data_IF_578480995521
#
_entry.id   IF_578480995521
#
_cell.length_a   1.000
_cell.length_b   1.000
_cell.length_c   1.000
_cell.angle_alpha   90.00
_cell.angle_beta   90.00
_cell.angle_gamma   90.00
#
_symmetry.space_group_name_H-M   'P 1'
#
loop_
_entity.id
_entity.type
_entity.pdbx_description
1 polymer ?
#
# COMPACT_ATOMS: atom_id res chain seq x y z
N UNK A 1 9.45 -10.62 5.26
CA UNK A 1 10.42 -10.70 6.33
C UNK A 1 10.34 -9.12 6.71
N UNK A 2 9.58 -8.01 7.58
CA UNK A 2 9.50 -6.83 7.96
C UNK A 2 8.52 -7.21 9.52
N UNK A 3 8.26 -5.70 9.67
CA UNK A 3 7.36 -5.19 10.78
C UNK A 3 6.23 -5.28 11.07
N UNK A 4 5.46 -5.36 9.42
CA UNK A 4 4.41 -4.17 9.16
C UNK A 4 3.86 -2.94 10.16
N UNK A 5 4.75 -1.68 9.35
CA UNK A 5 3.98 -0.60 10.07
C UNK A 5 2.84 -0.72 9.70
N UNK A 6 1.64 -0.61 10.13
CA UNK A 6 0.13 -0.16 9.70
C UNK A 6 -0.29 0.78 10.13
N UNK A 7 0.25 1.63 10.67
CA UNK A 7 -0.73 3.20 10.99
C UNK A 7 0.69 3.89 12.00
N UNK A 8 0.10 5.38 11.88
CA UNK A 8 1.39 6.32 11.91
C UNK A 8 0.23 7.79 13.22
N UNK A 9 0.36 7.72 14.56
CA UNK A 9 0.10 8.67 15.25
C UNK A 9 0.01 10.14 14.61
N UNK A 10 1.42 10.24 14.03
CA UNK A 10 1.35 11.78 13.35
C UNK A 10 0.95 11.83 11.91
N UNK A 11 -0.61 11.64 11.40
CA UNK A 11 -0.56 11.87 10.54
C UNK A 11 -1.57 13.05 10.28
N UNK A 12 -0.87 14.24 9.53
CA UNK A 12 -1.78 15.35 9.31
C UNK A 12 -1.45 15.74 7.64
N UNK A 13 -2.29 16.18 7.15
CA UNK A 13 -2.65 16.72 5.58
C UNK A 13 -1.78 17.62 4.72
N UNK A 14 -0.71 18.21 6.14
CA UNK A 14 0.52 18.59 5.23
C UNK A 14 1.97 17.67 5.37
N UNK A 15 1.48 16.22 5.40
CA UNK A 15 2.73 15.25 5.37
C UNK A 15 2.21 15.20 3.88
N UNK A 16 1.03 15.47 3.24
CA UNK A 16 1.04 14.66 2.24
C UNK A 16 0.80 15.56 1.28
N UNK A 17 0.94 15.26 -0.36
CA UNK A 17 1.20 15.85 -2.10
C UNK A 17 0.10 15.41 -2.39
N UNK A 18 -0.79 16.45 -3.14
CA UNK A 18 -1.87 16.00 -3.65
C UNK A 18 -2.94 17.72 -4.04
N UNK A 19 -2.96 16.88 -5.88
CA UNK A 19 -4.28 17.95 -5.94
C UNK A 19 -5.13 18.19 -5.88
N UNK A 20 -5.90 16.98 -5.22
CA UNK A 20 -7.06 17.03 -4.74
C UNK A 20 -6.89 17.25 -2.91
N UNK A 21 -6.75 18.32 -2.51
CA UNK A 21 -6.78 18.21 -0.73
C UNK A 21 -7.61 17.94 -0.14
N UNK A 22 -9.83 18.36 -0.84
CA UNK A 22 -10.42 17.64 -0.14
C UNK A 22 -10.84 16.49 0.05
N UNK A 23 -10.64 15.58 -0.84
CA UNK A 23 -10.56 14.25 -0.99
C UNK A 23 -8.97 13.40 -0.37
N UNK A 24 -8.12 14.37 -0.09
CA UNK A 24 -7.30 13.68 1.19
C UNK A 24 -7.85 14.04 2.64
N UNK A 25 -8.49 15.44 2.89
CA UNK A 25 -9.18 15.37 4.09
C UNK A 25 -9.94 14.14 4.19
N UNK A 26 -10.43 14.30 3.43
CA UNK A 26 -11.72 12.85 3.79
C UNK A 26 -11.16 11.44 3.96
N UNK A 27 -10.37 11.27 3.47
CA UNK A 27 -9.60 9.99 3.79
C UNK A 27 -8.75 10.35 4.59
N UNK A 28 -8.36 10.71 5.31
CA UNK A 28 -7.47 11.36 6.50
C UNK A 28 -8.34 11.33 7.73
N UNK A 29 -9.68 11.55 7.52
CA UNK A 29 -10.62 12.01 8.74
C UNK A 29 -10.07 11.26 10.05
N UNK A 30 -10.45 12.25 11.14
CA UNK A 30 -10.75 10.96 12.37
C UNK A 30 -11.29 9.35 12.32
N UNK A 31 -12.51 9.48 11.87
CA UNK A 31 -13.28 8.81 11.50
C UNK A 31 -12.94 7.57 11.05
N UNK A 32 -12.62 7.65 9.52
CA UNK A 32 -11.31 6.32 8.84
C UNK A 32 -10.44 5.93 9.86
N UNK A 33 -9.36 6.55 10.98
CA UNK A 33 -8.61 6.43 11.29
C UNK A 33 -9.64 5.33 12.42
N UNK A 34 -10.13 5.89 13.20
CA UNK A 34 -10.91 5.04 14.17
C UNK A 34 -11.24 3.69 13.92
N UNK A 35 -11.65 3.96 12.24
CA UNK A 35 -12.26 2.61 11.89
C UNK A 35 -11.11 1.80 11.90
N UNK A 36 -10.58 2.15 11.07
CA UNK A 36 -8.96 1.12 10.90
C UNK A 36 -8.77 0.57 12.07
N UNK A 37 -8.24 1.04 13.17
CA UNK A 37 -7.71 0.72 13.98
C UNK A 37 -8.81 -0.05 15.02
N UNK A 38 -9.95 0.29 14.91
CA UNK A 38 -11.27 -0.46 15.67
C UNK A 38 -10.97 -2.04 14.98
N UNK A 39 -11.23 -2.00 13.51
CA UNK A 39 -10.98 -3.31 12.97
C UNK A 39 -9.74 -4.09 13.58
N UNK A 40 -8.35 -3.71 13.55
CA UNK A 40 -7.50 -4.12 13.43
C UNK A 40 -7.49 -5.06 14.70
N UNK A 41 -7.87 -3.76 15.75
CA UNK A 41 -7.67 -4.69 17.11
C UNK A 41 -9.06 -5.75 17.53
N UNK A 42 -9.78 -5.83 16.40
CA UNK A 42 -11.12 -6.99 16.90
C UNK A 42 -10.96 -8.19 16.32
N UNK A 43 -9.34 -7.88 15.57
CA UNK A 43 -8.99 -9.01 15.15
C UNK A 43 -7.88 -9.65 15.77
N UNK A 44 -7.51 -8.83 17.11
CA UNK A 44 -6.35 -9.29 17.70
C UNK A 44 -5.15 -8.38 17.57
N UNK A 45 -4.87 -7.83 16.44
CA UNK A 45 -3.77 -7.00 16.06
C UNK A 45 -3.36 -5.65 16.81
N UNK A 46 -3.14 -6.07 18.33
CA UNK A 46 -2.88 -4.98 19.45
C UNK A 46 -1.41 -4.26 18.35
N UNK A 47 -1.38 -2.68 19.07
CA UNK A 47 -0.42 -2.18 18.60
C UNK A 47 0.76 -1.97 19.62
N UNK A 48 2.01 -1.98 19.02
CA UNK A 48 2.97 -1.56 19.72
C UNK A 48 3.84 -0.25 19.00
N UNK A 49 3.35 0.96 19.79
CA UNK A 49 3.83 2.19 18.92
C UNK A 49 5.46 2.48 19.35
N UNK A 50 5.89 2.64 18.51
CA UNK A 50 7.34 3.48 18.59
C UNK A 50 7.62 4.27 18.28
N UNK A 51 8.00 5.62 18.36
CA UNK A 51 8.04 6.93 17.72
C UNK A 51 6.89 7.46 16.99
N UNK A 52 6.01 7.40 17.31
CA UNK A 52 4.42 7.43 16.62
C UNK A 52 3.91 6.58 15.38
N UNK A 53 4.66 5.34 15.34
CA UNK A 53 4.53 4.36 14.20
C UNK A 53 4.14 2.96 15.24
N UNK A 54 3.26 2.77 14.38
CA UNK A 54 2.41 1.57 14.94
C UNK A 54 2.83 0.41 14.12
N UNK A 55 3.29 -0.90 15.10
CA UNK A 55 3.52 -2.11 14.60
C UNK A 55 2.50 -3.10 15.49
N UNK A 56 2.54 -4.61 14.89
CA UNK A 56 2.12 -5.26 15.51
C UNK A 56 2.91 -5.98 17.16
N UNK A 57 1.91 -6.30 17.94
CA UNK A 57 3.10 -6.40 19.26
C UNK A 57 3.81 -7.28 18.62
N UNK A 58 3.41 -8.46 17.90
CA UNK A 58 4.63 -9.50 17.66
C UNK A 58 6.16 -8.82 17.35
N UNK A 59 5.82 -7.78 16.77
CA UNK A 59 6.81 -6.74 15.53
C UNK A 59 7.27 -7.70 14.77
N UNK A 60 6.14 -8.66 14.14
CA UNK A 60 6.38 -9.53 12.96
C UNK A 60 5.34 -9.39 11.76
N UNK A 61 5.29 -9.11 10.27
CA UNK A 61 4.63 -8.79 9.31
C UNK A 61 3.89 -10.33 9.32
N UNK A 62 4.48 -10.91 9.22
CA UNK A 62 3.77 -12.58 9.44
C UNK A 62 3.04 -12.81 10.19
N UNK A 63 2.68 -12.30 11.80
CA UNK A 63 1.63 -12.51 12.47
C UNK A 63 0.06 -11.66 12.08
N UNK A 64 0.29 -10.82 11.24
CA UNK A 64 -0.47 -9.75 10.89
C UNK A 64 -1.21 -10.75 9.59
N UNK A 65 -0.91 -11.00 8.42
CA UNK A 65 -0.79 -11.94 7.37
C UNK A 65 -1.68 -13.34 8.24
N UNK A 66 -1.32 -13.84 9.11
CA UNK A 66 -1.84 -15.15 9.72
C UNK A 66 -3.16 -14.78 10.35
N UNK A 67 -3.46 -13.95 10.80
CA UNK A 67 -4.75 -13.18 11.33
C UNK A 67 -5.86 -12.87 10.49
N UNK A 68 -5.16 -12.22 9.28
CA UNK A 68 -5.93 -11.66 8.01
C UNK A 68 -6.13 -13.14 7.67
N UNK A 69 -5.58 -14.07 7.10
CA UNK A 69 -5.80 -15.50 6.22
C UNK A 69 -6.56 -16.34 7.17
N UNK A 70 -6.79 -16.24 8.78
CA UNK A 70 -7.66 -16.97 9.61
C UNK A 70 -8.94 -16.34 9.53
N UNK A 71 -9.02 -14.81 9.50
CA UNK A 71 -10.53 -14.32 9.30
C UNK A 71 -10.70 -14.76 8.00
N UNK A 72 -10.40 -14.22 6.63
CA UNK A 72 -10.95 -14.79 5.40
C UNK A 72 -11.27 -15.87 5.31
N UNK A 73 -10.87 -17.03 6.10
CA UNK A 73 -11.31 -18.84 6.09
C UNK A 73 -12.55 -18.68 7.42
N UNK A 74 -12.54 -17.96 7.98
CA UNK A 74 -13.45 -18.06 9.22
C UNK A 74 -14.89 -17.28 8.47
N UNK A 75 -14.43 -16.22 8.19
CA UNK A 75 -15.42 -15.73 7.47
C UNK A 75 -16.18 -16.44 5.78
N UNK A 76 -15.53 -17.56 5.08
CA UNK A 76 -15.90 -18.47 4.21
C UNK A 76 -15.43 -17.44 3.38
N UNK A 77 -14.91 -16.77 2.74
CA UNK A 77 -14.45 -16.04 1.91
C UNK A 77 -13.29 -16.70 0.92
N UNK A 78 -13.95 -16.75 -0.12
CA UNK A 78 -13.14 -17.65 -1.36
C UNK A 78 -12.03 -17.27 -2.08
N UNK A 79 -10.64 -17.10 -1.77
CA UNK A 79 -9.51 -17.05 -2.38
C UNK A 79 -8.86 -17.99 -3.25
N UNK A 80 -8.74 -16.86 -4.66
CA UNK A 80 -8.10 -17.75 -5.34
C UNK A 80 -6.80 -17.28 -5.97
N UNK A 81 -5.48 -18.29 -5.63
CA UNK A 81 -3.79 -18.08 -5.71
C UNK A 81 -4.15 -18.24 -7.00
N UNK A 82 -2.98 -17.58 -7.81
CA UNK A 82 -2.28 -18.00 -8.79
C UNK A 82 -3.25 -17.31 -10.04
N UNK A 83 -4.25 -16.76 -9.82
CA UNK A 83 -5.03 -16.76 -11.18
C UNK A 83 -4.61 -15.42 -11.00
N UNK A 84 -4.47 -14.45 -12.06
CA UNK A 84 -3.83 -13.17 -12.34
C UNK A 84 -4.87 -12.46 -13.08
N UNK A 85 -5.54 -11.59 -13.05
CA UNK A 85 -6.40 -11.26 -13.89
C UNK A 85 -5.75 -10.09 -14.63
N UNK A 86 -6.37 -10.35 -16.00
CA UNK A 86 -6.00 -9.60 -17.14
C UNK A 86 -7.05 -8.35 -17.41
N UNK A 87 -8.10 -8.50 -17.12
CA UNK A 87 -9.05 -7.47 -17.63
C UNK A 87 -10.66 -7.59 -16.54
N UNK A 88 -10.79 -6.28 -16.38
CA UNK A 88 -12.19 -5.80 -15.87
C UNK A 88 -13.04 -5.26 -16.69
N UNK A 89 -14.01 -5.70 -17.29
CA UNK A 89 -15.25 -4.61 -18.16
C UNK A 89 -16.47 -4.92 -17.36
N UNK A 90 -17.84 -3.92 -17.80
CA UNK A 90 -19.03 -4.08 -17.68
C UNK A 90 -19.78 -4.60 -18.38
N UNK A 91 -20.57 -5.39 -18.25
CA UNK A 91 -21.76 -5.99 -19.11
C UNK A 91 -22.84 -5.57 -18.71
N UNK A 92 -23.64 -4.95 -18.30
CA UNK A 92 -25.30 -4.59 -18.55
C UNK A 92 -24.87 -3.51 -17.16
N UNK A 93 -25.39 -4.36 -15.83
CA UNK A 93 -25.29 -3.65 -14.56
C UNK A 93 -24.27 -4.76 -13.53
N UNK A 94 -23.32 -5.84 -14.33
CA UNK A 94 -22.74 -6.60 -13.84
C UNK A 94 -21.14 -5.97 -14.13
N UNK A 95 -20.27 -6.51 -13.68
CA UNK A 95 -18.86 -7.22 -14.26
C UNK A 95 -18.04 -8.11 -14.52
N UNK A 96 -17.43 -8.12 -15.31
CA UNK A 96 -17.02 -9.51 -15.81
C UNK A 96 -15.18 -9.41 -15.66
N UNK A 97 -14.95 -10.24 -14.63
CA UNK A 97 -13.63 -10.48 -14.34
C UNK A 97 -12.67 -11.33 -15.34
N UNK A 98 -11.46 -10.95 -15.87
CA UNK A 98 -10.97 -11.97 -16.95
C UNK A 98 -9.78 -12.05 -16.81
N UNK A 99 -9.36 -13.42 -16.45
CA UNK A 99 -8.22 -13.97 -15.96
C UNK A 99 -7.29 -13.99 -17.19
N UNK A 100 -5.66 -14.30 -16.73
CA UNK A 100 -5.09 -14.68 -17.94
C UNK A 100 -4.87 -16.13 -18.51
N UNK A 101 -5.47 -16.74 -17.91
CA UNK A 101 -6.20 -18.22 -18.30
C UNK A 101 -7.56 -18.57 -19.29
N UNK A 102 -8.01 -17.02 -18.96
CA UNK A 102 -8.95 -16.77 -19.81
C UNK A 102 -10.56 -16.93 -19.34
N UNK A 103 -10.55 -17.98 -18.03
CA UNK A 103 -11.18 -17.62 -17.33
C UNK A 103 -12.06 -16.46 -16.87
N UNK A 104 -13.56 -16.65 -16.65
CA UNK A 104 -14.27 -15.41 -16.04
C UNK A 104 -14.84 -15.43 -14.88
N UNK A 105 -15.24 -14.66 -14.01
CA UNK A 105 -16.01 -14.30 -12.87
C UNK A 105 -16.85 -13.00 -13.40
N UNK A 106 -18.57 -13.65 -12.82
CA UNK A 106 -19.21 -12.33 -13.12
C UNK A 106 -19.40 -11.50 -11.72
N UNK A 107 -19.67 -10.55 -11.15
CA UNK A 107 -19.57 -9.76 -10.09
C UNK A 107 -20.76 -8.86 -10.16
N UNK A 108 -21.22 -8.29 -8.80
CA UNK A 108 -22.12 -7.34 -9.28
C UNK A 108 -21.39 -6.05 -8.62
N UNK A 109 -20.06 -6.36 -7.75
CA UNK A 109 -19.19 -5.23 -7.34
C UNK A 109 -17.82 -5.63 -7.83
N UNK A 110 -17.17 -4.87 -8.21
CA UNK A 110 -15.48 -4.89 -8.35
C UNK A 110 -14.51 -4.38 -7.26
N UNK A 111 -13.67 -4.40 -7.12
CA UNK A 111 -13.19 -3.90 -6.05
C UNK A 111 -11.39 -3.32 -5.78
N UNK A 112 -11.14 -2.54 -6.69
CA UNK A 112 -9.55 -2.82 -7.25
C UNK A 112 -8.85 -2.43 -5.98
N UNK A 113 -7.76 -3.44 -5.23
CA UNK A 113 -7.39 -3.60 -4.13
C UNK A 113 -5.59 -3.82 -4.66
N UNK A 114 -5.36 -3.72 -5.69
CA UNK A 114 -3.66 -4.59 -6.05
C UNK A 114 -2.58 -3.62 -5.71
N UNK A 115 -2.82 -2.60 -5.02
CA UNK A 115 -1.68 -1.67 -4.48
C UNK A 115 -1.23 -0.99 -5.88
N UNK A 116 0.06 -0.37 -5.93
CA UNK A 116 0.93 0.29 -6.47
C UNK A 116 1.98 -0.21 -7.30
N UNK A 117 2.85 0.31 -8.20
CA UNK A 117 4.24 -0.26 -9.02
C UNK A 117 5.21 -0.18 -7.98
N UNK A 118 4.79 -0.33 -6.94
CA UNK A 118 6.13 -0.06 -5.48
C UNK A 118 7.39 -1.39 -5.46
N UNK A 119 6.51 -2.33 -5.73
CA UNK A 119 7.25 -3.84 -5.61
C UNK A 119 6.76 -4.63 -6.84
N UNK A 120 6.44 -5.12 -8.21
CA UNK A 120 6.43 -5.60 -9.06
C UNK A 120 6.62 -7.05 -8.96
N UNK A 121 7.56 -7.58 -8.14
CA UNK A 121 8.07 -8.64 -8.06
C UNK A 121 6.73 -9.80 -7.03
N UNK A 122 5.94 -9.12 -6.17
CA UNK A 122 5.23 -9.57 -5.21
C UNK A 122 3.79 -9.14 -6.32
N UNK A 123 3.40 -9.19 -7.34
CA UNK A 123 2.21 -9.10 -8.35
C UNK A 123 1.51 -7.52 -8.24
N UNK A 124 2.23 -6.78 -7.86
CA UNK A 124 1.57 -5.20 -7.80
C UNK A 124 2.33 -4.69 -8.89
N UNK A 125 2.05 -4.94 -10.25
CA UNK A 125 2.80 -4.23 -11.71
C UNK A 125 1.64 -3.15 -12.15
N UNK A 126 1.07 -2.71 -11.32
CA UNK A 126 0.52 -1.25 -11.54
C UNK A 126 -1.22 -1.45 -12.88
N UNK A 127 -1.74 -3.29 -12.45
CA UNK A 127 -2.63 -3.24 -13.82
C UNK A 127 -4.04 -2.88 -12.91
N UNK A 128 -4.00 -2.52 -12.04
CA UNK A 128 -5.22 -1.42 -10.88
C UNK A 128 -5.59 -0.34 -11.62
N UNK A 129 -4.46 1.06 -11.95
CA UNK A 129 -4.79 1.61 -12.70
C UNK A 129 -4.92 1.38 -14.18
N UNK A 130 -4.50 0.78 -15.00
CA UNK A 130 -4.84 0.17 -16.14
C UNK A 130 -6.28 -0.10 -16.29
N UNK A 131 -7.32 -0.81 -15.30
CA UNK A 131 -8.30 -0.60 -15.26
C UNK A 131 -8.98 0.39 -14.72
N UNK A 132 -8.68 1.05 -13.92
CA UNK A 132 -9.21 2.47 -13.58
C UNK A 132 -9.60 3.21 -14.83
N UNK A 133 -8.24 3.17 -15.66
CA UNK A 133 -8.16 4.27 -16.33
C UNK A 133 -9.45 4.04 -17.85
N UNK A 134 -9.33 2.59 -17.86
CA UNK A 134 -10.13 1.86 -19.15
C UNK A 134 -11.80 2.45 -18.79
N UNK A 135 -11.99 2.43 -17.08
CA UNK A 135 -13.54 3.01 -16.56
C UNK A 135 -13.23 4.25 -16.71
N UNK A 136 -12.72 5.02 -17.03
CA UNK A 136 -12.79 6.58 -17.60
C UNK A 136 -12.39 7.67 -16.14
N UNK A 137 -11.68 7.07 -15.09
CA UNK A 137 -11.02 7.83 -14.45
C UNK A 137 -9.79 8.31 -14.81
N UNK A 138 -9.56 9.39 -14.02
CA UNK A 138 -8.03 10.02 -14.56
C UNK A 138 -6.56 9.71 -13.78
N UNK A 139 -5.77 8.91 -14.14
CA UNK A 139 -4.72 8.57 -13.54
C UNK A 139 -3.41 9.32 -13.88
N UNK A 140 -2.86 10.13 -12.56
CA UNK A 140 -1.96 10.80 -12.30
C UNK A 140 -0.88 9.97 -12.65
N UNK A 141 0.12 10.64 -12.88
CA UNK A 141 1.79 10.26 -13.00
C UNK A 141 2.02 9.37 -11.36
N UNK A 142 2.62 8.39 -11.69
CA UNK A 142 2.84 7.15 -10.69
C UNK A 142 4.54 7.78 -10.71
N UNK A 143 5.06 8.27 -9.59
CA UNK A 143 6.46 7.99 -9.35
C UNK A 143 6.43 7.65 -7.77
N UNK A 144 8.34 6.94 -7.73
CA UNK A 144 8.80 6.86 -6.58
C UNK A 144 8.97 7.78 -5.49
N UNK A 145 8.13 7.50 -3.84
CA UNK A 145 8.36 8.39 -3.44
C UNK A 145 9.20 7.97 -2.60
N UNK A 146 9.35 6.90 -2.09
CA UNK A 146 10.21 6.32 -1.52
C UNK A 146 11.64 5.36 -1.94
N UNK A 147 12.77 5.76 -2.52
CA UNK A 147 14.19 5.11 -3.56
C UNK A 147 15.22 4.82 -3.09
N UNK A 148 15.79 4.03 -3.41
CA UNK A 148 17.46 4.04 -3.51
C UNK A 148 18.12 5.27 -3.53
N UNK A 149 18.96 5.77 -2.94
CA UNK A 149 20.18 6.88 -3.29
C UNK A 149 21.49 5.97 -3.93
N UNK A 150 21.53 6.44 -5.18
CA UNK A 150 22.80 5.52 -5.66
C UNK A 150 24.04 6.70 -5.57
N UNK A 151 25.14 5.97 -4.89
CA UNK A 151 26.55 7.09 -5.59
C UNK A 151 27.70 6.34 -6.00
N UNK A 152 28.64 6.79 -6.64
CA UNK A 152 30.05 6.55 -7.22
C UNK A 152 31.00 6.96 -6.03
N UNK A 153 30.85 7.14 -4.56
CA UNK A 153 31.40 7.16 -3.83
C UNK A 153 31.99 5.80 -2.90
N UNK A 154 33.12 5.67 -3.01
CA UNK A 154 33.94 4.63 -3.17
C UNK A 154 33.73 3.79 -1.25
N UNK A 155 34.21 5.07 -0.74
CA UNK A 155 33.49 4.93 0.67
C UNK A 155 32.40 4.33 1.43
N UNK A 156 31.14 4.44 0.66
CA UNK A 156 29.96 3.72 0.72
C UNK A 156 29.59 2.83 0.92
N UNK A 157 30.62 1.62 0.09
CA UNK A 157 31.05 0.32 0.41
C UNK A 157 31.24 -0.28 2.23
N UNK A 158 32.06 0.71 2.57
CA UNK A 158 32.71 0.32 3.98
C UNK A 158 31.00 0.69 4.65
N UNK A 159 30.17 1.10 4.48
CA UNK A 159 28.79 1.44 4.95
C UNK A 159 27.57 0.24 4.33
N UNK A 160 27.92 -0.58 3.36
CA UNK A 160 26.80 -1.12 2.85
C UNK A 160 26.37 -2.07 3.99
N UNK A 161 25.23 -2.59 4.45
CA UNK A 161 24.27 -2.80 5.60
C UNK A 161 24.27 -2.41 7.04
N UNK A 162 24.88 -1.21 7.18
CA UNK A 162 24.83 -0.35 8.17
C UNK A 162 24.07 0.32 8.59
N UNK A 163 23.10 0.37 9.80
CA UNK A 163 21.92 1.35 9.74
C UNK A 163 22.35 2.19 11.04
N UNK A 164 22.32 3.71 10.41
CA UNK A 164 22.36 4.40 11.86
C UNK A 164 21.40 5.54 12.07
N UNK A 165 21.41 6.49 12.83
CA UNK A 165 20.53 7.45 12.71
C UNK A 165 21.62 8.29 12.42
N UNK A 166 20.85 9.40 11.16
CA UNK A 166 21.52 10.44 10.68
C UNK A 166 20.70 11.93 10.29
N UNK A 167 21.73 12.88 10.45
CA UNK A 167 20.89 14.10 9.81
C UNK A 167 20.93 14.18 8.22
N UNK A 168 20.04 14.39 7.89
CA UNK A 168 20.56 14.13 5.91
C UNK A 168 20.15 15.88 5.97
N UNK A 169 20.96 16.05 4.49
CA UNK A 169 20.36 17.61 4.19
C UNK A 169 20.49 17.19 2.50
N UNK A 170 19.26 17.56 2.23
CA UNK A 170 19.22 17.71 0.45
C UNK A 170 19.95 19.10 0.07
N UNK A 171 21.02 18.79 -1.23
CA UNK A 171 20.59 20.03 -2.29
C UNK A 171 20.70 19.78 -3.38
N UNK A 172 20.18 20.72 -4.34
CA UNK A 172 19.92 20.12 -5.49
C UNK A 172 20.56 21.92 -6.30
N UNK A 173 21.76 21.79 -6.98
CA UNK A 173 22.09 23.18 -7.54
C UNK A 173 22.93 23.94 -7.02
N UNK A 174 23.55 23.42 -5.93
CA UNK A 174 23.65 24.36 -4.49
C UNK A 174 23.07 24.96 -3.55
N UNK A 175 21.66 24.70 -3.56
CA UNK A 175 20.53 25.01 -2.83
C UNK A 175 19.68 24.18 -2.22
N UNK A 176 19.62 24.47 -0.44
CA UNK A 176 19.48 23.47 0.53
C UNK A 176 17.61 23.64 0.11
N UNK A 177 17.40 22.25 0.17
CA UNK A 177 15.95 21.96 0.38
C UNK A 177 15.22 21.73 1.03
N UNK A 178 15.81 20.71 2.29
CA UNK A 178 15.64 20.56 3.21
C UNK A 178 16.84 20.05 4.16
#
# INVERSE_FOLDING_TARGET
>A
NGRCNYWNSDISIEQYESDDKKALEEILSEQNKGETLNFLDSLGIYPKIKNGYYYPFSNQAASVREILDKEIKNRNIEVKYGNKVKEVTKQNDSFVVIFENNEKIYADKVVIATGSKAYPKTGSDGLGYEIADKFGHNINMVVPALTQLKSNEKFLKDWENERCDAKVSLFVDGEKLK
#
